data_IF_319977399099
#
_entry.id   IF_319977399099
#
_cell.length_a   1.000
_cell.length_b   1.000
_cell.length_c   1.000
_cell.angle_alpha   90.00
_cell.angle_beta   90.00
_cell.angle_gamma   90.00
#
_symmetry.space_group_name_H-M   'P 1'
#
loop_
_entity.id
_entity.type
_entity.pdbx_description
1 polymer ?
#
# COMPACT_ATOMS: atom_id res chain seq x y z
N UNK A 1 -25.97 32.98 64.26
CA UNK A 1 -24.73 33.76 64.34
C UNK A 1 -23.58 32.99 63.53
N UNK A 2 -23.37 33.15 62.06
CA UNK A 2 -22.68 32.82 60.90
C UNK A 2 -20.97 32.85 61.43
N UNK A 3 -20.68 31.58 62.36
CA UNK A 3 -19.68 31.72 63.23
C UNK A 3 -19.47 30.27 63.63
N UNK A 4 -19.54 29.08 62.57
CA UNK A 4 -19.55 27.95 63.24
C UNK A 4 -18.62 26.21 62.51
N UNK A 5 -18.25 26.71 61.48
CA UNK A 5 -17.51 26.18 60.32
C UNK A 5 -16.46 26.83 59.72
N UNK A 6 -14.76 26.61 60.06
CA UNK A 6 -13.56 26.71 59.56
C UNK A 6 -13.73 27.54 58.13
N UNK A 7 -13.37 28.86 57.73
CA UNK A 7 -13.61 29.22 55.89
C UNK A 7 -12.55 28.30 55.42
N UNK A 8 -11.48 27.92 55.78
CA UNK A 8 -10.16 26.79 55.20
C UNK A 8 -10.37 25.66 54.60
N UNK A 9 -11.73 25.02 56.00
CA UNK A 9 -12.15 23.85 55.40
C UNK A 9 -13.47 23.44 54.50
N UNK A 10 -14.23 24.74 54.34
CA UNK A 10 -15.62 25.09 53.44
C UNK A 10 -14.97 25.14 52.01
N UNK A 11 -13.75 26.05 52.58
CA UNK A 11 -13.03 26.23 50.78
C UNK A 11 -11.96 24.83 50.03
N UNK A 12 -11.47 24.61 50.71
CA UNK A 12 -10.73 22.71 50.62
C UNK A 12 -12.02 22.14 50.14
N UNK A 13 -12.89 22.32 50.96
CA UNK A 13 -14.66 21.30 50.20
C UNK A 13 -14.87 21.78 49.10
N UNK A 14 -15.36 23.08 48.98
CA UNK A 14 -15.74 23.48 47.45
C UNK A 14 -14.84 23.44 46.52
N UNK A 15 -13.46 23.79 46.32
CA UNK A 15 -12.38 23.70 45.59
C UNK A 15 -12.27 22.14 45.21
N UNK A 16 -12.72 20.89 46.26
CA UNK A 16 -12.30 20.01 45.75
C UNK A 16 -13.58 19.37 45.13
N UNK A 17 -15.08 20.12 45.03
CA UNK A 17 -15.95 19.66 44.39
C UNK A 17 -15.71 20.13 43.21
N UNK A 18 -15.53 21.18 43.05
CA UNK A 18 -15.11 22.03 41.48
C UNK A 18 -14.33 21.35 40.56
N UNK A 19 -13.39 20.76 41.36
CA UNK A 19 -12.45 19.83 40.36
C UNK A 19 -13.00 18.15 40.32
N UNK A 20 -13.77 18.00 41.07
CA UNK A 20 -14.30 16.67 40.94
C UNK A 20 -15.51 17.03 39.63
N UNK A 21 -15.98 17.73 39.78
CA UNK A 21 -17.27 18.34 38.34
C UNK A 21 -16.04 18.31 36.81
N UNK A 22 -15.07 18.86 37.19
CA UNK A 22 -14.38 19.34 36.08
C UNK A 22 -13.93 17.91 35.44
N UNK A 23 -12.86 17.22 36.22
CA UNK A 23 -12.87 16.06 36.25
C UNK A 23 -13.92 15.06 34.97
N UNK A 24 -14.77 15.19 36.22
CA UNK A 24 -16.39 14.28 35.34
C UNK A 24 -16.67 15.08 33.68
N UNK A 25 -16.82 16.36 33.70
CA UNK A 25 -16.51 17.06 32.63
C UNK A 25 -15.79 16.48 31.04
N UNK A 26 -14.34 16.25 31.73
CA UNK A 26 -13.09 16.04 31.17
C UNK A 26 -13.68 14.57 30.49
N UNK A 27 -13.90 13.74 31.38
CA UNK A 27 -14.40 12.26 31.15
C UNK A 27 -15.50 12.29 30.23
N UNK A 28 -16.69 12.89 30.03
CA UNK A 28 -17.85 13.05 29.20
C UNK A 28 -17.56 13.73 28.03
N UNK A 29 -16.75 14.60 27.99
CA UNK A 29 -16.03 14.99 26.37
C UNK A 29 -15.09 14.32 25.84
N UNK A 30 -14.61 13.69 26.58
CA UNK A 30 -13.53 12.74 25.92
C UNK A 30 -14.10 11.86 25.30
N UNK A 31 -15.23 11.27 25.77
CA UNK A 31 -16.58 10.13 25.52
C UNK A 31 -16.88 10.66 24.22
N UNK A 32 -17.55 11.84 24.19
CA UNK A 32 -18.50 12.50 23.15
C UNK A 32 -17.27 12.94 22.34
N UNK A 33 -15.79 13.03 22.31
CA UNK A 33 -15.02 13.24 21.08
C UNK A 33 -15.24 12.16 20.47
N UNK A 34 -14.56 10.62 21.17
CA UNK A 34 -14.07 9.33 20.71
C UNK A 34 -15.56 8.96 19.57
N UNK A 35 -16.93 9.15 20.60
CA UNK A 35 -17.78 9.10 19.51
C UNK A 35 -18.67 9.95 18.68
N UNK A 36 -17.96 11.13 18.23
CA UNK A 36 -18.41 11.81 17.29
C UNK A 36 -17.18 11.99 16.07
N UNK A 37 -16.59 10.90 16.59
CA UNK A 37 -15.26 11.13 14.84
C UNK A 37 -16.34 10.13 14.28
N UNK A 38 -17.31 10.83 13.15
CA UNK A 38 -17.67 10.20 11.78
C UNK A 38 -16.43 9.70 11.11
N UNK A 39 -16.73 8.65 11.00
CA UNK A 39 -15.67 8.03 9.69
C UNK A 39 -16.37 7.98 8.31
N UNK A 40 -16.60 9.42 7.77
CA UNK A 40 -17.06 9.20 6.41
C UNK A 40 -16.61 8.36 5.57
N UNK A 41 -17.35 6.78 6.24
CA UNK A 41 -17.03 6.09 4.86
C UNK A 41 -16.94 6.39 3.33
N UNK A 42 -17.85 6.87 2.88
CA UNK A 42 -17.99 7.33 1.22
C UNK A 42 -17.03 8.05 1.32
N UNK A 43 -16.18 8.81 1.82
CA UNK A 43 -15.22 9.37 1.08
C UNK A 43 -14.01 8.78 1.43
N UNK A 44 -14.03 7.98 2.00
CA UNK A 44 -12.72 7.04 2.22
C UNK A 44 -13.00 5.67 0.53
N UNK A 45 -14.33 5.65 0.57
CA UNK A 45 -13.97 4.54 -0.57
C UNK A 45 -14.27 5.65 -1.76
N UNK A 46 -14.79 6.91 -2.06
CA UNK A 46 -14.82 8.23 -3.08
C UNK A 46 -13.19 8.27 -3.57
N UNK A 47 -12.21 7.98 -2.43
CA UNK A 47 -10.65 8.29 -2.72
C UNK A 47 -10.27 6.89 -2.88
N UNK A 48 -10.57 5.88 -2.83
CA UNK A 48 -9.97 4.92 -2.87
C UNK A 48 -10.34 4.17 -4.47
N UNK A 49 -11.74 4.39 -4.63
CA UNK A 49 -11.97 4.14 -6.10
C UNK A 49 -11.31 5.26 -7.28
N UNK A 50 -11.24 6.31 -7.01
CA UNK A 50 -10.58 7.49 -7.90
C UNK A 50 -9.09 6.94 -7.81
N UNK A 51 -8.29 6.55 -6.90
CA UNK A 51 -6.83 5.86 -7.00
C UNK A 51 -6.86 4.67 -7.69
N UNK A 52 -8.13 3.87 -7.95
CA UNK A 52 -7.56 2.36 -8.67
C UNK A 52 -8.34 3.12 -10.02
N UNK A 53 -9.55 4.13 -10.11
CA UNK A 53 -9.45 4.51 -11.32
C UNK A 53 -8.45 5.03 -12.29
N UNK A 54 -7.47 5.53 -11.42
CA UNK A 54 -5.99 6.62 -12.14
C UNK A 54 -5.37 5.55 -12.06
N UNK A 55 -4.82 4.53 -11.13
CA UNK A 55 -4.32 3.25 -11.33
C UNK A 55 -4.50 2.29 -12.83
N UNK A 56 -5.56 2.34 -12.81
CA UNK A 56 -6.44 1.74 -14.22
C UNK A 56 -6.06 2.26 -15.95
N UNK A 57 -5.85 3.96 -15.80
CA UNK A 57 -6.14 4.18 -16.89
C UNK A 57 -4.46 4.48 -17.00
N UNK A 58 -3.23 4.27 -15.69
CA UNK A 58 -1.82 4.43 -16.22
C UNK A 58 -1.58 3.12 -16.98
N UNK A 59 -2.24 2.02 -16.03
CA UNK A 59 -1.90 0.53 -16.90
C UNK A 59 -2.57 0.29 -17.93
N UNK A 60 -3.37 1.09 -18.20
CA UNK A 60 -4.18 1.13 -19.48
C UNK A 60 -3.37 1.85 -20.62
N UNK A 61 -2.88 3.09 -20.25
CA UNK A 61 -2.21 3.70 -21.36
C UNK A 61 -0.65 3.15 -21.54
N UNK A 62 -0.18 2.48 -20.39
CA UNK A 62 0.83 1.52 -20.84
C UNK A 62 0.80 0.55 -21.09
N UNK A 63 -0.43 -0.08 -21.40
CA UNK A 63 -0.75 -1.25 -22.35
C UNK A 63 -1.21 -0.65 -23.38
N UNK A 64 -1.59 0.61 -23.78
CA UNK A 64 -1.77 1.34 -25.36
C UNK A 64 -0.41 1.94 -25.99
N UNK A 65 0.40 2.38 -24.91
CA UNK A 65 2.10 2.89 -25.70
C UNK A 65 2.59 1.99 -25.67
N UNK A 66 2.40 0.68 -25.72
CA UNK A 66 3.51 -0.52 -25.85
C UNK A 66 4.34 -0.75 -24.56
N UNK A 67 4.01 -1.13 -23.66
CA UNK A 67 5.05 -2.25 -22.42
C UNK A 67 4.78 -3.42 -23.30
N UNK A 68 5.97 -3.43 -24.38
CA UNK A 68 6.71 -4.64 -24.54
C UNK A 68 7.68 -4.62 -23.24
N UNK A 69 7.29 -5.99 -22.92
CA UNK A 69 8.43 -6.75 -21.59
C UNK A 69 6.87 -7.49 -20.33
N UNK A 70 7.15 -8.64 -20.97
CA UNK A 70 7.64 -9.75 -21.27
C UNK A 70 6.78 -11.06 -22.18
N UNK A 71 7.19 -10.97 -23.50
CA UNK A 71 7.54 -12.28 -24.39
C UNK A 71 7.91 -11.75 -25.74
N UNK A 72 8.35 -11.01 -26.07
CA UNK A 72 9.03 -10.99 -27.13
C UNK A 72 10.30 -11.44 -27.10
N UNK A 73 10.72 -12.80 -26.84
CA UNK A 73 11.56 -13.48 -27.23
C UNK A 73 11.22 -14.94 -27.32
N UNK A 74 10.27 -15.18 -27.18
CA UNK A 74 10.64 -17.42 -27.37
C UNK A 74 10.06 -17.46 -28.69
N UNK A 75 9.12 -16.39 -29.55
CA UNK A 75 8.15 -16.78 -30.92
C UNK A 75 9.12 -16.74 -31.72
N UNK A 76 10.20 -15.78 -31.87
CA UNK A 76 11.20 -15.82 -33.43
C UNK A 76 12.12 -16.80 -33.15
N UNK A 77 12.86 -16.67 -31.94
CA UNK A 77 14.11 -17.50 -31.79
C UNK A 77 13.43 -19.35 -32.13
N UNK A 78 12.20 -19.16 -32.07
CA UNK A 78 11.82 -20.91 -32.22
C UNK A 78 11.81 -21.62 -33.56
N UNK A 79 11.78 -20.47 -34.29
CA UNK A 79 12.25 -20.59 -36.16
C UNK A 79 13.44 -20.90 -36.43
N UNK A 80 14.21 -19.72 -35.91
CA UNK A 80 15.70 -19.90 -36.48
C UNK A 80 16.22 -21.18 -36.06
N UNK A 81 16.49 -21.60 -37.47
CA UNK A 81 17.40 -23.00 -37.62
C UNK A 81 18.81 -23.02 -37.07
N UNK A 82 19.54 -24.19 -36.55
CA UNK A 82 20.53 -23.73 -35.74
C UNK A 82 21.93 -23.37 -36.41
N UNK A 83 22.23 -23.43 -38.02
CA UNK A 83 23.09 -23.06 -38.18
C UNK A 83 23.04 -21.51 -38.81
N UNK A 84 21.77 -20.68 -39.01
CA UNK A 84 21.83 -19.27 -39.21
C UNK A 84 22.69 -18.21 -37.81
N UNK A 85 22.63 -17.63 -38.88
CA UNK A 85 23.23 -16.46 -38.27
C UNK A 85 22.44 -15.71 -37.13
N UNK A 86 22.66 -15.06 -35.75
CA UNK A 86 22.19 -15.11 -34.34
C UNK A 86 21.81 -13.83 -34.47
N UNK A 87 19.95 -14.05 -34.52
CA UNK A 87 19.42 -12.44 -34.49
C UNK A 87 19.96 -11.37 -33.85
N UNK A 88 20.64 -11.64 -32.44
CA UNK A 88 20.62 -10.82 -31.60
C UNK A 88 22.02 -9.98 -32.60
N UNK A 89 22.73 -10.14 -33.61
CA UNK A 89 23.87 -9.48 -34.11
C UNK A 89 25.50 -9.67 -34.01
N UNK A 90 25.55 -10.84 -33.15
CA UNK A 90 26.47 -11.59 -32.67
C UNK A 90 27.61 -11.97 -33.55
N UNK A 91 27.22 -11.88 -35.02
CA UNK A 91 28.15 -12.76 -35.74
C UNK A 91 28.28 -14.19 -35.56
N UNK A 92 27.80 -14.89 -34.62
CA UNK A 92 27.66 -16.04 -34.45
C UNK A 92 26.65 -17.14 -34.89
N UNK A 93 26.62 -18.37 -35.58
CA UNK A 93 25.49 -19.32 -35.58
C UNK A 93 24.31 -19.32 -34.35
N UNK A 94 23.74 -19.11 -34.68
CA UNK A 94 22.10 -19.46 -33.62
C UNK A 94 22.75 -20.85 -32.75
N UNK A 95 23.36 -21.75 -32.70
CA UNK A 95 23.48 -22.80 -31.92
C UNK A 95 24.75 -22.64 -30.93
N UNK A 96 25.45 -21.39 -31.60
CA UNK A 96 26.50 -21.31 -30.76
C UNK A 96 26.46 -19.81 -29.90
N UNK A 97 25.21 -19.39 -29.80
CA UNK A 97 24.58 -18.40 -28.83
C UNK A 97 23.62 -18.85 -28.01
N UNK A 98 22.47 -18.21 -29.04
CA UNK A 98 21.06 -18.04 -28.08
C UNK A 98 20.89 -19.72 -28.24
N UNK A 99 20.72 -20.27 -29.45
CA UNK A 99 20.79 -21.69 -29.32
C UNK A 99 21.44 -22.60 -28.86
N UNK A 100 22.62 -22.32 -28.11
CA UNK A 100 23.25 -23.30 -26.86
C UNK A 100 22.82 -24.59 -26.15
N UNK A 101 22.67 -26.18 -26.47
CA UNK A 101 22.16 -26.71 -25.93
C UNK A 101 23.29 -27.33 -24.56
N UNK A 102 22.92 -27.15 -23.40
CA UNK A 102 24.13 -27.87 -22.68
C UNK A 102 24.58 -29.49 -22.77
N UNK A 103 25.71 -30.21 -22.12
CA UNK A 103 25.77 -31.22 -22.75
C UNK A 103 24.68 -32.12 -21.96
N UNK A 104 24.31 -33.19 -23.30
CA UNK A 104 23.35 -34.20 -23.00
C UNK A 104 23.86 -35.11 -21.41
N UNK A 105 22.89 -34.44 -20.51
CA UNK A 105 23.22 -36.11 -19.81
C UNK A 105 22.49 -36.86 -20.13
N UNK A 106 23.13 -37.94 -20.24
CA UNK A 106 22.65 -38.90 -20.87
C UNK A 106 21.93 -39.99 -19.47
N UNK A 107 21.49 -40.79 -19.40
CA UNK A 107 20.72 -41.29 -18.22
C UNK A 107 21.67 -41.97 -17.80
N UNK A 108 22.64 -42.33 -17.89
CA UNK A 108 23.52 -43.26 -17.56
C UNK A 108 24.68 -42.19 -16.92
N UNK A 109 24.76 -41.59 -16.39
CA UNK A 109 26.22 -41.05 -15.57
C UNK A 109 25.94 -40.80 -13.36
#
# INVERSE_FOLDING_TARGET
>A
GYNQKDPLVEYKKESYNLFLELVNRIKFDSIKLLFSVQFNQEEVQNLENKANEENEKLLQSSVEMGASEDNLGEAEFKKVPRNAPCPCGSGKKFKECHGKSGPKQGILA
#
